data_IF_626582669574
#
_entry.id   IF_626582669574
#
_cell.length_a   1.000
_cell.length_b   1.000
_cell.length_c   1.000
_cell.angle_alpha   90.00
_cell.angle_beta   90.00
_cell.angle_gamma   90.00
#
_symmetry.space_group_name_H-M   'P 1'
#
loop_
_entity.id
_entity.type
_entity.pdbx_description
1 polymer ?
#
# COMPACT_ATOMS: atom_id res chain seq x y z
N UNK A 1 -16.79 20.05 8.49
CA UNK A 1 -16.51 20.63 7.22
C UNK A 1 -15.74 21.91 7.44
N UNK A 2 -14.83 22.42 6.02
CA UNK A 2 -14.15 23.75 5.93
C UNK A 2 -15.12 24.95 5.76
N UNK A 3 -14.59 26.18 6.65
CA UNK A 3 -15.31 27.05 6.17
C UNK A 3 -14.95 28.14 5.10
N UNK A 4 -13.85 27.94 4.44
CA UNK A 4 -13.00 28.63 3.47
C UNK A 4 -13.07 28.85 2.44
N UNK A 5 -13.54 29.83 1.59
CA UNK A 5 -14.09 30.16 0.29
C UNK A 5 -13.27 30.82 -0.11
N UNK A 6 -12.50 31.25 -0.19
CA UNK A 6 -10.93 32.08 -1.01
C UNK A 6 -11.01 31.28 -1.64
N UNK A 7 -11.11 31.85 -2.99
CA UNK A 7 -10.28 31.38 -4.37
C UNK A 7 -9.24 31.34 -4.79
N UNK A 8 -8.54 32.80 -4.00
CA UNK A 8 -6.87 33.09 -4.35
C UNK A 8 -5.99 31.95 -3.33
N UNK A 9 -6.69 31.68 -2.06
CA UNK A 9 -5.96 30.95 -1.37
C UNK A 9 -6.19 29.28 -1.88
N UNK A 10 -7.16 28.72 -1.93
CA UNK A 10 -7.68 27.12 -2.87
C UNK A 10 -6.70 27.57 -4.07
N UNK A 11 -6.51 28.24 -4.86
CA UNK A 11 -5.52 28.07 -6.29
C UNK A 11 -4.26 28.23 -5.40
N UNK A 12 -3.32 28.79 -4.80
CA UNK A 12 -2.21 29.05 -4.35
C UNK A 12 -1.76 27.83 -3.36
N UNK A 13 -2.88 27.09 -2.79
CA UNK A 13 -2.72 25.77 -2.59
C UNK A 13 -2.39 24.51 -3.45
N UNK A 14 -3.51 24.69 -4.12
CA UNK A 14 -3.40 23.68 -5.70
C UNK A 14 -2.74 23.48 -6.58
N UNK A 15 -1.84 25.07 -6.48
CA UNK A 15 -0.31 24.79 -7.51
C UNK A 15 1.10 24.79 -6.48
N UNK A 16 1.30 24.73 -5.46
CA UNK A 16 2.11 24.30 -4.46
C UNK A 16 1.59 22.53 -4.34
N UNK A 17 0.24 22.24 -4.15
CA UNK A 17 0.11 20.85 -4.11
C UNK A 17 0.34 20.07 -5.35
N UNK A 18 -0.01 20.91 -6.64
CA UNK A 18 0.32 20.13 -7.56
C UNK A 18 2.55 20.10 -8.13
N UNK A 19 3.14 21.01 -7.54
CA UNK A 19 4.13 21.11 -7.58
C UNK A 19 4.95 19.78 -6.76
N UNK A 20 4.55 19.83 -5.70
CA UNK A 20 4.90 18.97 -4.23
C UNK A 20 4.73 18.03 -4.78
N UNK A 21 3.51 17.12 -5.00
CA UNK A 21 2.63 15.86 -5.43
C UNK A 21 3.19 15.60 -7.11
N UNK A 22 3.26 16.22 -7.93
CA UNK A 22 4.42 15.69 -8.96
C UNK A 22 5.69 15.09 -8.67
N UNK A 23 6.61 15.61 -7.66
CA UNK A 23 8.02 15.43 -7.45
C UNK A 23 7.76 14.05 -6.51
N UNK A 24 6.88 13.81 -5.63
CA UNK A 24 6.86 13.13 -4.59
C UNK A 24 6.18 11.57 -5.85
N UNK A 25 5.47 11.64 -6.61
CA UNK A 25 4.90 11.16 -7.63
C UNK A 25 5.98 10.14 -8.31
N UNK A 26 6.88 11.21 -8.80
CA UNK A 26 7.96 10.79 -9.36
C UNK A 26 9.40 9.82 -8.73
N UNK A 27 9.37 10.36 -7.67
CA UNK A 27 10.18 9.81 -6.70
C UNK A 27 9.54 8.30 -6.01
N UNK A 28 8.33 8.43 -6.23
CA UNK A 28 7.73 6.94 -5.69
C UNK A 28 7.78 6.07 -6.80
N UNK A 29 7.57 6.62 -8.17
CA UNK A 29 7.34 5.45 -8.97
C UNK A 29 8.71 4.92 -9.93
N UNK A 30 10.21 6.22 -9.38
CA UNK A 30 11.00 5.72 -9.88
C UNK A 30 11.35 4.08 -8.99
N UNK A 31 11.41 4.53 -7.55
CA UNK A 31 11.59 3.86 -6.72
C UNK A 31 11.19 2.16 -7.21
N UNK A 32 9.80 1.93 -7.32
CA UNK A 32 8.56 1.65 -7.37
C UNK A 32 9.62 0.52 -8.85
N UNK A 33 9.86 1.53 -9.87
CA UNK A 33 10.40 0.97 -11.34
C UNK A 33 11.77 0.37 -11.18
N UNK A 34 12.79 0.98 -9.98
CA UNK A 34 13.91 0.22 -9.79
C UNK A 34 14.13 -0.97 -9.14
N UNK A 35 13.05 -1.49 -8.07
CA UNK A 35 12.64 -2.78 -7.58
C UNK A 35 12.32 -3.67 -8.56
N UNK A 36 11.06 -3.00 -9.64
CA UNK A 36 10.91 -4.20 -10.36
C UNK A 36 11.56 -4.89 -11.34
N UNK A 37 12.65 -3.63 -11.47
CA UNK A 37 13.83 -4.09 -12.50
C UNK A 37 14.28 -4.99 -11.89
N UNK A 38 15.00 -4.71 -10.73
CA UNK A 38 16.04 -4.90 -9.62
C UNK A 38 15.51 -5.17 -8.81
N UNK A 39 15.26 -6.52 -8.49
CA UNK A 39 14.45 -7.16 -6.87
C UNK A 39 15.45 -7.70 -6.08
N UNK A 40 16.28 -6.41 -5.25
CA UNK A 40 16.90 -6.40 -4.37
C UNK A 40 16.61 -5.78 -3.39
N UNK A 41 17.12 -6.10 -1.88
CA UNK A 41 16.70 -5.65 -0.38
C UNK A 41 16.49 -4.37 -0.12
N UNK A 42 17.53 -3.74 -0.88
CA UNK A 42 18.18 -2.16 -0.70
C UNK A 42 17.41 -1.70 -1.83
N UNK A 43 16.82 -1.62 -2.87
CA UNK A 43 15.75 -1.49 -4.17
C UNK A 43 14.19 -1.21 -2.60
N UNK A 44 14.14 -2.65 -2.98
CA UNK A 44 13.09 -2.88 -1.56
C UNK A 44 12.38 -1.79 -0.63
N UNK A 45 13.85 -1.60 0.31
CA UNK A 45 13.64 -1.10 1.40
C UNK A 45 13.27 0.72 0.44
N UNK A 46 13.90 1.37 -0.39
CA UNK A 46 13.89 2.40 -0.51
C UNK A 46 12.42 2.61 -1.42
N UNK A 47 11.68 1.64 -2.02
CA UNK A 47 10.73 1.64 -2.40
C UNK A 47 9.44 1.82 -1.54
N UNK A 48 9.65 1.36 -0.66
CA UNK A 48 8.73 1.23 0.97
C UNK A 48 8.89 2.65 1.70
N UNK A 49 10.40 3.17 1.41
CA UNK A 49 10.18 4.23 1.89
C UNK A 49 9.65 5.63 1.54
N UNK A 50 9.89 5.91 0.46
CA UNK A 50 9.23 6.84 -0.57
C UNK A 50 7.70 6.60 -0.92
N UNK A 51 7.51 5.64 -0.96
CA UNK A 51 5.34 5.33 -0.25
C UNK A 51 5.14 5.49 0.92
N UNK A 52 5.78 5.17 1.90
CA UNK A 52 5.80 6.25 3.37
C UNK A 52 5.43 8.13 3.04
N UNK A 53 6.76 8.13 2.78
CA UNK A 53 6.87 9.42 2.81
C UNK A 53 5.51 10.01 2.03
N UNK A 54 5.27 9.57 0.64
CA UNK A 54 3.82 10.30 0.04
C UNK A 54 2.52 10.09 1.07
N UNK A 55 2.55 8.72 1.78
CA UNK A 55 1.70 8.57 2.43
C UNK A 55 1.44 9.72 3.58
N UNK A 56 2.34 10.23 4.18
CA UNK A 56 2.72 11.49 5.03
C UNK A 56 1.93 12.57 4.44
N UNK A 57 3.03 12.69 3.16
CA UNK A 57 2.34 14.20 2.41
C UNK A 57 0.98 14.24 2.13
N UNK A 58 0.20 12.84 1.14
CA UNK A 58 -1.23 13.24 1.60
C UNK A 58 -2.07 13.35 2.34
N UNK A 59 -1.41 12.94 3.46
CA UNK A 59 -1.86 13.01 4.85
C UNK A 59 -2.08 14.49 5.46
N UNK A 60 -0.97 15.41 5.17
CA UNK A 60 -0.45 16.64 5.33
C UNK A 60 -1.61 18.06 4.70
N UNK A 61 -1.53 17.08 2.89
CA UNK A 61 -2.41 18.25 1.71
C UNK A 61 -3.66 17.89 1.69
N UNK A 62 -4.63 16.66 2.37
CA UNK A 62 -5.65 16.37 2.69
C UNK A 62 -5.94 16.85 4.15
N UNK A 63 -5.50 17.56 5.17
CA UNK A 63 -5.60 18.46 6.79
C UNK A 63 -5.79 19.92 5.66
N UNK A 64 -5.07 20.05 4.77
CA UNK A 64 -5.41 21.66 4.48
C UNK A 64 -6.55 21.74 3.54
N UNK A 65 -6.86 20.71 1.94
CA UNK A 65 -7.75 20.52 1.50
C UNK A 65 -9.10 20.56 2.48
N UNK A 66 -9.08 20.09 3.65
CA UNK A 66 -10.49 19.67 4.53
C UNK A 66 -10.82 20.96 5.46
N UNK A 67 -9.95 22.17 5.29
CA UNK A 67 -10.67 23.48 5.43
C UNK A 67 -11.00 24.05 4.48
N UNK A 68 -11.28 24.11 3.43
CA UNK A 68 -12.11 24.36 2.45
C UNK A 68 -13.38 23.91 1.91
N UNK A 69 -14.56 25.05 2.30
CA UNK A 69 -15.81 24.30 1.36
C UNK A 69 -15.73 24.48 -0.15
N UNK A 70 -15.26 23.32 -0.58
CA UNK A 70 -15.04 23.21 -1.46
C UNK A 70 -17.22 23.03 -2.08
N UNK A 71 -17.77 22.58 -1.64
CA UNK A 71 -19.08 22.63 -2.24
C UNK A 71 -19.31 24.33 -2.82
N UNK A 72 -19.01 25.15 -2.03
CA UNK A 72 -19.51 26.73 -2.11
C UNK A 72 -18.47 27.00 -3.07
N UNK A 73 -17.16 26.74 -3.52
CA UNK A 73 -16.49 27.15 -4.48
C UNK A 73 -16.55 27.68 -5.96
N UNK A 74 -17.43 28.77 -6.74
CA UNK A 74 -17.96 28.44 -7.67
C UNK A 74 -17.14 28.02 -8.94
N UNK A 75 -15.71 28.32 -9.05
CA UNK A 75 -14.87 27.74 -10.00
C UNK A 75 -14.83 26.04 -10.17
N UNK A 76 -14.98 25.83 -11.14
CA UNK A 76 -15.72 24.10 -11.33
C UNK A 76 -14.36 23.36 -11.20
N UNK A 77 -13.58 23.73 -11.78
CA UNK A 77 -11.55 23.04 -11.74
C UNK A 77 -11.64 22.82 -10.20
N UNK A 78 -10.87 23.66 -9.90
CA UNK A 78 -10.52 23.95 -8.05
C UNK A 78 -11.53 23.08 -8.04
N UNK A 79 -13.02 23.02 -7.67
CA UNK A 79 -13.40 22.44 -7.17
C UNK A 79 -13.37 20.76 -7.02
N UNK A 80 -13.25 20.51 -8.46
CA UNK A 80 -13.15 19.62 -8.52
C UNK A 80 -11.52 18.12 -7.87
N UNK A 81 -10.95 19.35 -8.19
CA UNK A 81 -8.94 18.78 -7.55
C UNK A 81 -9.54 19.34 -6.24
N UNK A 82 -10.39 20.08 -5.28
CA UNK A 82 -10.14 19.64 -3.88
C UNK A 82 -11.67 18.39 -3.82
N UNK A 83 -12.10 18.35 -4.31
CA UNK A 83 -13.06 17.02 -4.30
C UNK A 83 -12.69 16.17 -4.76
N UNK A 84 -11.39 15.55 -5.23
CA UNK A 84 -10.06 14.79 -5.60
C UNK A 84 -9.98 14.02 -3.72
N UNK A 85 -8.71 15.87 -3.60
CA UNK A 85 -8.14 15.43 -2.46
C UNK A 85 -9.13 15.53 -1.37
N UNK A 86 -10.07 15.60 -1.21
CA UNK A 86 -10.44 14.84 0.45
C UNK A 86 -11.16 14.28 0.11
N UNK A 87 -11.68 13.35 -0.73
CA UNK A 87 -12.68 12.16 -1.01
C UNK A 87 -11.73 10.95 -1.41
N UNK A 88 -10.20 11.04 -2.04
CA UNK A 88 -9.38 10.27 -2.17
C UNK A 88 -8.57 9.44 -0.80
N UNK A 89 -8.60 8.39 -0.63
CA UNK A 89 -7.57 7.63 -0.07
C UNK A 89 -8.13 7.65 1.83
N UNK A 90 -6.81 7.18 2.14
CA UNK A 90 -6.59 6.62 4.09
C UNK A 90 -6.38 7.93 4.41
N UNK A 91 -5.79 8.85 3.89
CA UNK A 91 -5.41 10.16 5.07
C UNK A 91 -6.84 10.80 5.15
N UNK A 92 -8.12 10.72 5.19
CA UNK A 92 -9.33 10.75 5.90
C UNK A 92 -9.28 9.81 7.73
N UNK A 93 -8.53 8.84 8.10
CA UNK A 93 -8.40 8.15 8.62
C UNK A 93 -8.00 8.76 10.08
N UNK A 94 -8.30 8.83 11.40
CA UNK A 94 -7.81 9.68 12.46
C UNK A 94 -6.07 8.96 13.14
N UNK A 95 -5.31 9.80 12.85
CA UNK A 95 -3.82 9.11 12.85
C UNK A 95 -3.24 7.86 13.49
N UNK A 96 -3.78 7.67 14.52
CA UNK A 96 -3.66 6.67 15.00
C UNK A 96 -3.95 5.18 13.93
N UNK A 97 -5.31 5.23 13.33
CA UNK A 97 -5.76 4.34 12.22
C UNK A 97 -5.07 4.51 11.14
N UNK A 98 -4.64 5.70 10.41
CA UNK A 98 -3.56 5.61 9.18
C UNK A 98 -2.36 5.05 9.57
N UNK A 99 -1.68 5.34 10.77
CA UNK A 99 -0.44 4.58 11.21
C UNK A 99 -0.40 2.89 11.29
N UNK A 100 -1.37 2.62 11.98
CA UNK A 100 -1.96 1.83 11.95
C UNK A 100 -1.92 0.35 10.52
N UNK A 101 -3.09 1.43 9.80
CA UNK A 101 -3.00 0.41 8.08
C UNK A 101 -1.79 0.35 7.42
N UNK A 102 -1.15 1.15 7.94
CA UNK A 102 0.36 1.69 6.99
C UNK A 102 1.30 0.50 7.78
N UNK A 103 1.63 0.61 9.02
CA UNK A 103 2.20 -0.69 9.95
C UNK A 103 1.77 -2.06 9.58
N UNK A 104 0.62 -2.53 9.47
CA UNK A 104 -0.08 -3.79 8.94
C UNK A 104 0.14 -4.04 7.47
N UNK A 105 0.47 -3.22 6.77
CA UNK A 105 0.66 -3.27 4.64
C UNK A 105 2.29 -3.14 5.09
N UNK A 106 3.11 -3.03 6.24
CA UNK A 106 4.73 -3.51 6.34
C UNK A 106 4.84 -4.89 6.23
N UNK A 107 4.26 -5.33 7.31
CA UNK A 107 4.23 -6.45 8.16
C UNK A 107 4.09 -7.50 7.34
N UNK A 108 2.19 -7.11 6.59
CA UNK A 108 2.05 -8.16 5.56
C UNK A 108 2.92 -8.39 4.59
N UNK A 109 3.28 -7.31 3.80
CA UNK A 109 4.67 -7.19 2.72
C UNK A 109 5.80 -7.77 3.28
N UNK A 110 6.14 -7.97 4.43
CA UNK A 110 7.56 -8.39 4.40
C UNK A 110 7.69 -9.90 5.12
N UNK A 111 6.26 -10.32 5.46
CA UNK A 111 6.16 -11.78 5.83
C UNK A 111 6.17 -12.27 4.39
N UNK A 112 5.34 -11.96 3.61
CA UNK A 112 5.73 -11.94 1.94
C UNK A 112 7.01 -12.88 1.72
N UNK A 113 7.87 -11.78 1.92
CA UNK A 113 8.96 -11.87 1.12
C UNK A 113 9.93 -12.76 1.69
N UNK A 114 9.94 -12.60 3.15
CA UNK A 114 10.77 -13.51 3.93
C UNK A 114 10.03 -14.79 4.47
N UNK A 115 9.27 -15.32 4.42
CA UNK A 115 8.54 -16.69 4.37
C UNK A 115 9.59 -17.79 3.86
N UNK A 116 9.82 -18.53 4.26
CA UNK A 116 10.59 -20.09 4.05
C UNK A 116 9.70 -20.59 4.23
N UNK A 117 10.05 -22.07 3.43
CA UNK A 117 9.44 -23.02 3.52
C UNK A 117 10.05 -24.66 3.03
N UNK A 118 9.78 -25.65 3.35
CA UNK A 118 10.55 -26.90 3.34
C UNK A 118 10.36 -27.41 2.36
N UNK A 119 11.58 -27.78 1.49
CA UNK A 119 11.18 -28.39 0.56
C UNK A 119 10.99 -30.08 0.73
N UNK A 120 10.76 -30.69 -0.93
CA UNK A 120 10.15 -31.91 -0.94
C UNK A 120 11.09 -32.80 -0.60
N UNK A 121 10.78 -33.86 0.11
CA UNK A 121 11.47 -34.92 0.70
C UNK A 121 13.04 -34.67 1.41
N UNK A 122 12.67 -33.45 2.20
CA UNK A 122 13.86 -33.30 3.39
C UNK A 122 14.44 -34.18 4.34
N UNK A 123 14.40 -35.04 4.22
CA UNK A 123 15.18 -36.15 4.89
C UNK A 123 16.30 -35.64 5.71
N UNK A 124 17.23 -35.07 5.29
CA UNK A 124 18.83 -35.36 5.17
C UNK A 124 19.27 -33.96 5.79
N UNK A 125 18.82 -32.86 5.80
CA UNK A 125 18.90 -31.43 6.28
C UNK A 125 17.95 -30.80 6.88
N UNK A 126 16.66 -30.90 7.12
CA UNK A 126 16.12 -30.66 8.08
C UNK A 126 15.84 -29.32 7.74
N UNK A 127 16.38 -28.23 6.78
CA UNK A 127 16.96 -27.20 7.09
C UNK A 127 15.89 -26.39 5.69
N UNK A 128 15.09 -25.30 6.04
CA UNK A 128 14.16 -25.26 5.26
C UNK A 128 14.51 -23.67 4.80
N UNK A 129 14.83 -23.04 3.66
CA UNK A 129 15.46 -22.07 3.36
C UNK A 129 14.75 -21.58 2.35
N UNK A 130 13.77 -22.44 1.27
CA UNK A 130 13.19 -22.29 0.07
C UNK A 130 12.17 -20.53 -0.28
N UNK A 131 12.95 -19.99 -0.68
CA UNK A 131 11.84 -18.47 -0.94
C UNK A 131 10.92 -18.43 -1.98
N UNK A 132 9.66 -17.99 -2.11
CA UNK A 132 8.83 -17.67 -2.82
C UNK A 132 9.71 -17.53 -4.27
N UNK A 133 10.11 -16.66 -4.44
CA UNK A 133 10.99 -16.33 -5.57
C UNK A 133 12.59 -16.18 -5.84
N UNK A 134 13.42 -17.20 -5.89
CA UNK A 134 12.95 -17.92 -7.41
C UNK A 134 12.62 -19.02 -7.35
N UNK A 135 13.10 -19.55 -5.60
CA UNK A 135 12.49 -21.70 -5.69
C UNK A 135 11.72 -22.46 -5.89
N UNK A 136 10.32 -21.31 -5.13
CA UNK A 136 8.98 -21.97 -5.44
C UNK A 136 8.56 -21.71 -6.24
N UNK A 137 8.65 -20.33 -6.85
CA UNK A 137 8.37 -20.18 -8.33
C UNK A 137 8.79 -21.17 -9.56
N UNK A 138 9.77 -21.32 -9.38
CA UNK A 138 10.47 -22.33 -10.44
C UNK A 138 10.08 -23.98 -10.28
N UNK A 139 10.31 -24.33 -8.87
CA UNK A 139 9.43 -25.19 -8.63
C UNK A 139 8.24 -25.55 -9.27
N UNK A 140 7.20 -24.48 -8.72
CA UNK A 140 5.62 -24.66 -8.81
C UNK A 140 5.57 -24.85 -10.83
N UNK A 141 6.93 -23.84 -11.06
CA UNK A 141 6.48 -23.56 -13.00
C UNK A 141 6.87 -24.85 -13.93
N UNK A 142 8.36 -25.65 -13.18
CA UNK A 142 8.65 -26.68 -13.83
C UNK A 142 8.53 -28.10 -13.74
N UNK A 143 8.25 -28.57 -12.44
CA UNK A 143 7.83 -29.70 -11.86
C UNK A 143 6.82 -30.44 -12.11
N UNK A 144 7.02 -31.92 -13.06
CA UNK A 144 6.09 -32.47 -13.19
C UNK A 144 5.62 -33.48 -12.35
N UNK A 145 6.08 -33.70 -11.06
CA UNK A 145 5.29 -34.69 -9.83
C UNK A 145 4.76 -33.79 -9.11
N UNK A 146 3.21 -34.54 -9.01
CA UNK A 146 2.37 -33.98 -8.39
C UNK A 146 2.15 -34.24 -6.88
N UNK A 147 3.22 -34.57 -6.25
CA UNK A 147 3.19 -35.27 -4.95
C UNK A 147 4.48 -34.09 -4.14
N UNK A 148 5.14 -33.53 -5.28
CA UNK A 148 5.98 -32.30 -4.88
C UNK A 148 5.64 -30.93 -5.11
N UNK A 149 4.76 -30.71 -6.25
CA UNK A 149 3.72 -29.68 -6.50
C UNK A 149 2.51 -29.71 -5.34
N UNK A 150 1.97 -30.51 -4.50
CA UNK A 150 1.17 -30.67 -3.83
C UNK A 150 1.87 -30.45 -2.26
N UNK A 151 3.06 -30.74 -2.71
CA UNK A 151 3.77 -30.43 -0.67
C UNK A 151 4.15 -28.79 -0.57
N UNK A 152 4.85 -28.33 -1.92
CA UNK A 152 5.03 -26.81 -2.07
C UNK A 152 4.01 -26.07 -1.88
N UNK A 153 3.39 -26.47 -2.51
CA UNK A 153 1.99 -25.28 -2.74
C UNK A 153 0.87 -25.84 -0.86
N UNK A 154 0.86 -26.93 -0.09
CA UNK A 154 0.74 -26.52 0.88
C UNK A 154 1.47 -26.30 2.29
N UNK A 155 2.61 -26.27 2.11
CA UNK A 155 3.53 -25.76 2.51
C UNK A 155 3.81 -24.08 2.52
N UNK A 156 3.60 -23.63 1.65
CA UNK A 156 3.23 -22.07 1.05
C UNK A 156 2.02 -21.64 1.56
N UNK A 157 1.27 -21.90 1.64
CA UNK A 157 0.00 -21.96 1.91
C UNK A 157 0.06 -21.76 3.41
N UNK A 158 0.40 -22.83 4.09
CA UNK A 158 0.21 -23.12 6.32
C UNK A 158 1.40 -22.16 6.31
N UNK A 159 2.43 -21.94 5.70
CA UNK A 159 3.47 -20.97 6.53
C UNK A 159 3.19 -19.36 6.21
N UNK A 160 2.32 -18.82 5.48
CA UNK A 160 2.00 -17.44 5.03
C UNK A 160 0.32 -17.54 5.34
N UNK A 161 -0.24 -18.15 5.37
CA UNK A 161 -1.59 -17.80 5.34
C UNK A 161 -2.13 -17.69 7.02
N UNK A 162 -2.46 -18.70 8.01
CA UNK A 162 -2.20 -18.59 9.25
C UNK A 162 -1.64 -17.30 9.85
N UNK A 163 -0.29 -16.76 9.99
CA UNK A 163 0.26 -15.68 10.11
C UNK A 163 -0.52 -14.11 9.52
N UNK A 164 -1.09 -14.32 8.60
CA UNK A 164 -1.59 -12.96 7.46
C UNK A 164 -2.82 -13.11 8.17
N UNK A 165 -3.11 -13.90 8.58
CA UNK A 165 -5.14 -14.23 8.16
C UNK A 165 -5.31 -12.82 9.29
N UNK A 166 -4.98 -12.52 10.48
CA UNK A 166 -5.49 -11.54 11.56
C UNK A 166 -4.84 -10.11 11.15
N UNK A 167 -3.88 -10.26 10.73
CA UNK A 167 -3.28 -8.53 10.34
C UNK A 167 -4.39 -8.30 8.80
N UNK A 168 -4.52 -8.93 7.81
CA UNK A 168 -5.56 -8.93 6.75
C UNK A 168 -7.04 -8.30 6.98
N UNK A 169 -7.52 -9.32 8.16
CA UNK A 169 -8.59 -9.39 8.82
C UNK A 169 -8.76 -7.18 9.12
N UNK A 170 -7.53 -7.12 10.72
CA UNK A 170 -7.99 -6.26 10.59
C UNK A 170 -7.51 -4.84 9.66
N UNK A 171 -6.76 -5.19 8.24
CA UNK A 171 -6.82 -4.18 7.77
C UNK A 171 -7.87 -3.87 6.62
N UNK A 172 -8.93 -5.08 6.39
CA UNK A 172 -9.95 -5.06 5.68
C UNK A 172 -10.75 -4.29 6.90
N UNK A 173 -10.75 -4.00 8.05
CA UNK A 173 -11.52 -3.39 9.24
C UNK A 173 -11.16 -2.10 9.15
N UNK A 174 -10.13 -1.16 8.92
CA UNK A 174 -9.75 -0.04 8.82
C UNK A 174 -9.61 0.59 7.79
N UNK A 175 -9.90 -0.36 6.48
CA UNK A 175 -9.97 0.37 5.02
C UNK A 175 -11.36 0.60 5.27
N UNK A 176 -12.27 -0.20 5.84
CA UNK A 176 -13.56 -0.15 5.19
C UNK A 176 -14.61 1.17 6.10
N UNK A 177 -13.64 0.95 7.05
CA UNK A 177 -14.11 2.32 7.89
C UNK A 177 -13.51 3.78 7.08
N UNK A 178 -12.51 3.72 6.66
CA UNK A 178 -11.71 4.90 5.46
C UNK A 178 -12.74 4.95 4.57
N UNK A 179 -13.63 3.85 4.03
CA UNK A 179 -14.46 4.04 2.68
C UNK A 179 -15.76 4.56 3.44
N UNK A 180 -16.31 4.01 4.37
CA UNK A 180 -17.37 4.91 5.11
C UNK A 180 -17.78 6.32 5.27
N UNK A 181 -16.38 7.06 6.03
CA UNK A 181 -15.48 8.15 5.98
C UNK A 181 -16.16 9.18 4.93
N UNK A 182 -15.55 8.38 3.64
CA UNK A 182 -15.30 9.17 2.29
C UNK A 182 -16.63 9.11 1.72
N UNK A 183 -17.59 8.43 1.67
CA UNK A 183 -18.96 7.96 1.07
C UNK A 183 -18.33 7.13 -0.10
N UNK A 184 -17.05 5.74 -0.07
CA UNK A 184 -17.50 5.38 -1.25
C UNK A 184 -17.21 4.12 -0.74
N UNK A 185 -17.92 2.53 -1.27
CA UNK A 185 -17.28 1.81 -0.87
C UNK A 185 -15.98 1.26 -1.47
N UNK A 186 -15.26 0.53 -0.89
CA UNK A 186 -13.64 0.14 -1.57
C UNK A 186 -13.46 0.05 -3.24
N UNK A 187 -12.92 0.61 -3.71
CA UNK A 187 -12.38 -0.43 -5.19
C UNK A 187 -11.40 -0.74 -4.54
N UNK A 188 -11.63 -2.02 -3.87
CA UNK A 188 -10.39 -2.98 -3.82
C UNK A 188 -10.69 -3.91 -5.05
N UNK A 189 -9.67 -4.08 -5.80
CA UNK A 189 -9.03 -4.41 -7.24
C UNK A 189 -8.61 -3.38 -7.97
#
# INVERSE_FOLDING_TARGET
>A
QGTNVNLGEALTFLREYDTGASNICFKVASAQWNYATNMTDTNKRKMIEEQMLKAKFDKVSWRKAILFDWQRIPDRSIKRQLKLLITRGRASLPVAKFNEIHHLISEMKDMYLHVRICAFNNYDTNYCDLMLDPDVHRIMAHSRNSDELLHIWREWHDKTGPPMKNKFMRYVQIANQAARMTGRFLHLF
#
